data_IF_136765213013
#
_entry.id   IF_136765213013
#
_cell.length_a   1.000
_cell.length_b   1.000
_cell.length_c   1.000
_cell.angle_alpha   90.00
_cell.angle_beta   90.00
_cell.angle_gamma   90.00
#
_symmetry.space_group_name_H-M   'P 1'
#
loop_
_entity.id
_entity.type
_entity.pdbx_description
1 polymer ?
#
# COMPACT_ATOMS: atom_id res chain seq x y z
N UNK A 1 12.49 -37.28 -9.70
CA UNK A 1 13.52 -36.74 -8.47
C UNK A 1 11.77 -36.88 -7.60
N UNK A 2 11.67 -36.89 -6.29
CA UNK A 2 10.52 -37.26 -5.35
C UNK A 2 10.58 -35.37 -4.79
N UNK A 3 9.57 -35.16 -4.36
CA UNK A 3 9.23 -33.49 -4.23
C UNK A 3 9.85 -32.83 -3.24
N UNK A 4 10.15 -34.01 -2.31
CA UNK A 4 11.22 -33.55 -1.39
C UNK A 4 12.54 -33.11 -1.81
N UNK A 5 13.54 -33.85 -2.52
CA UNK A 5 14.51 -33.60 -3.36
C UNK A 5 14.11 -32.70 -4.16
N UNK A 6 13.04 -32.02 -4.82
CA UNK A 6 12.79 -30.78 -5.36
C UNK A 6 12.75 -29.47 -4.55
N UNK A 7 12.10 -29.93 -3.92
CA UNK A 7 11.94 -28.91 -2.68
C UNK A 7 13.42 -28.13 -2.45
N UNK A 8 14.20 -28.88 -2.02
CA UNK A 8 15.86 -28.44 -1.23
C UNK A 8 16.51 -28.33 -2.34
N UNK A 9 16.46 -29.12 -3.84
CA UNK A 9 16.76 -28.32 -4.98
C UNK A 9 16.75 -26.76 -4.61
N UNK A 10 15.20 -26.27 -5.46
CA UNK A 10 15.07 -25.25 -5.02
C UNK A 10 15.18 -24.28 -4.39
N UNK A 11 15.16 -24.60 -2.25
CA UNK A 11 15.82 -23.50 -1.68
C UNK A 11 17.02 -23.18 -1.92
N UNK A 12 17.70 -24.25 -2.09
CA UNK A 12 19.28 -24.14 -1.83
C UNK A 12 19.63 -23.35 -3.16
N UNK A 13 19.13 -23.26 -4.38
CA UNK A 13 19.31 -22.65 -5.35
C UNK A 13 18.81 -21.06 -5.78
N UNK A 14 17.74 -21.10 -5.24
CA UNK A 14 17.22 -19.77 -4.63
C UNK A 14 18.25 -18.85 -3.41
N UNK A 15 18.40 -19.53 -2.83
CA UNK A 15 19.52 -18.90 -1.65
C UNK A 15 20.86 -17.90 -2.25
N UNK A 16 20.92 -19.15 -3.43
CA UNK A 16 22.20 -18.51 -4.41
C UNK A 16 21.92 -17.25 -5.35
N UNK A 17 20.73 -17.14 -5.84
CA UNK A 17 19.92 -16.00 -6.33
C UNK A 17 20.15 -16.71 -7.71
N UNK A 18 20.30 -18.06 -8.38
CA UNK A 18 20.35 -19.26 -9.33
C UNK A 18 18.95 -18.93 -9.68
N UNK A 19 18.13 -19.33 -9.09
CA UNK A 19 16.33 -19.17 -9.42
C UNK A 19 16.01 -17.98 -8.45
N UNK A 20 14.63 -18.24 -8.88
CA UNK A 20 13.20 -17.28 -7.90
C UNK A 20 12.90 -18.48 -7.93
N UNK A 21 11.97 -18.96 -6.44
CA UNK A 21 10.98 -20.07 -6.47
C UNK A 21 10.49 -18.98 -5.49
N UNK A 22 9.52 -18.42 -5.83
CA UNK A 22 8.49 -17.72 -4.80
C UNK A 22 7.18 -18.94 -4.16
N UNK A 23 7.42 -19.97 -4.40
CA UNK A 23 6.65 -21.11 -3.31
C UNK A 23 7.46 -21.04 -1.81
N UNK A 24 8.48 -20.13 -1.58
CA UNK A 24 9.32 -20.10 -0.39
C UNK A 24 8.70 -18.93 0.38
N UNK A 25 7.60 -18.23 -0.43
CA UNK A 25 6.84 -16.94 0.04
C UNK A 25 5.43 -17.66 0.38
N UNK A 26 4.87 -17.87 -0.94
CA UNK A 26 3.62 -18.15 -1.41
C UNK A 26 3.33 -19.75 -1.32
N UNK A 27 3.05 -21.07 -0.97
CA UNK A 27 3.17 -22.08 -0.77
C UNK A 27 2.34 -22.85 -2.54
N UNK A 28 1.32 -21.93 -2.86
CA UNK A 28 0.48 -21.83 -3.89
C UNK A 28 1.03 -21.65 -4.93
N UNK A 29 2.01 -20.57 -5.11
CA UNK A 29 3.10 -20.84 -6.21
C UNK A 29 3.81 -21.65 -6.83
N UNK A 30 3.26 -21.74 -8.49
CA UNK A 30 3.43 -22.86 -9.32
C UNK A 30 4.68 -23.13 -10.04
N UNK A 31 5.36 -21.14 -10.14
CA UNK A 31 6.33 -21.30 -10.93
C UNK A 31 7.80 -21.17 -10.10
N UNK A 32 8.84 -21.36 -11.09
CA UNK A 32 10.19 -21.25 -10.46
C UNK A 32 10.78 -20.49 -11.84
N UNK A 33 11.37 -19.75 -11.40
CA UNK A 33 12.18 -18.46 -12.38
C UNK A 33 13.47 -19.12 -13.09
N UNK A 34 13.78 -19.61 -13.68
CA UNK A 34 14.94 -20.54 -13.95
C UNK A 34 16.14 -19.05 -14.76
N UNK A 35 15.85 -18.63 -14.70
CA UNK A 35 16.73 -16.82 -15.61
C UNK A 35 16.13 -15.37 -14.84
N UNK A 36 16.90 -15.67 -13.54
CA UNK A 36 16.41 -14.18 -12.64
C UNK A 36 16.74 -12.93 -13.27
N UNK A 37 18.34 -12.78 -14.46
CA UNK A 37 18.66 -11.63 -14.55
C UNK A 37 17.87 -11.03 -15.97
N UNK A 38 17.30 -12.32 -16.59
CA UNK A 38 16.61 -11.69 -18.13
C UNK A 38 15.34 -11.47 -17.17
N UNK A 39 14.72 -12.11 -16.00
CA UNK A 39 13.42 -11.50 -15.34
C UNK A 39 13.26 -10.18 -14.90
N UNK A 40 14.27 -10.06 -14.06
CA UNK A 40 14.25 -8.75 -13.38
C UNK A 40 14.46 -7.65 -14.66
N UNK A 41 15.35 -7.67 -15.35
CA UNK A 41 15.44 -7.24 -17.03
C UNK A 41 13.93 -6.46 -17.24
N UNK A 42 13.49 -7.26 -17.22
CA UNK A 42 12.00 -7.35 -18.23
C UNK A 42 11.50 -6.85 -17.10
N UNK A 43 11.00 -7.10 -16.14
CA UNK A 43 10.77 -5.77 -14.98
C UNK A 43 11.30 -4.60 -14.94
N UNK A 44 12.53 -4.20 -15.01
CA UNK A 44 13.09 -3.17 -14.70
C UNK A 44 12.42 -1.88 -15.89
N UNK A 45 12.44 -2.93 -17.49
CA UNK A 45 12.39 -2.33 -18.79
C UNK A 45 10.77 -1.64 -18.44
N UNK A 46 9.98 -2.55 -17.80
CA UNK A 46 8.38 -2.61 -17.68
C UNK A 46 7.88 -1.26 -16.29
N UNK A 47 9.14 -1.04 -15.28
CA UNK A 47 8.68 -0.33 -14.79
C UNK A 47 9.61 1.27 -14.99
N UNK A 48 10.46 1.36 -16.27
CA UNK A 48 10.87 2.64 -16.43
C UNK A 48 10.81 2.99 -17.62
N UNK A 49 9.78 2.65 -18.30
CA UNK A 49 8.90 2.84 -19.52
C UNK A 49 9.97 3.10 -20.77
N UNK A 50 10.82 1.89 -21.21
CA UNK A 50 11.78 2.16 -22.00
C UNK A 50 11.29 2.45 -23.44
N UNK A 51 10.02 1.71 -23.84
CA UNK A 51 9.97 1.82 -24.87
C UNK A 51 8.58 2.20 -25.72
N UNK A 52 8.25 3.06 -24.86
CA UNK A 52 6.67 4.11 -25.05
C UNK A 52 5.68 3.54 -25.33
N UNK A 53 5.60 2.60 -24.90
CA UNK A 53 4.11 1.62 -24.65
C UNK A 53 2.66 2.31 -23.63
N UNK A 54 3.36 3.32 -23.00
CA UNK A 54 2.73 4.26 -22.16
C UNK A 54 1.82 5.16 -22.69
N UNK A 55 2.62 5.76 -23.42
CA UNK A 55 1.70 6.60 -24.89
C UNK A 55 0.31 5.98 -25.47
N UNK A 56 0.44 4.33 -25.24
CA UNK A 56 -1.09 4.08 -26.02
C UNK A 56 -2.35 3.22 -24.62
N UNK A 57 -1.32 3.53 -23.33
CA UNK A 57 -2.31 3.34 -21.87
C UNK A 57 -1.72 4.26 -20.85
N UNK A 58 -2.43 5.30 -21.40
CA UNK A 58 -2.32 6.88 -19.73
C UNK A 58 -3.14 6.45 -18.89
N UNK A 59 -3.51 5.12 -18.20
CA UNK A 59 -4.02 4.58 -17.01
C UNK A 59 -2.71 4.15 -16.41
N UNK A 60 -1.84 3.96 -17.18
CA UNK A 60 -0.75 3.39 -15.70
C UNK A 60 0.39 4.54 -15.82
N UNK A 61 0.24 5.59 -15.85
CA UNK A 61 0.93 6.75 -15.08
C UNK A 61 0.27 7.08 -13.56
N UNK A 62 -0.77 6.25 -13.29
CA UNK A 62 -1.62 6.40 -11.97
C UNK A 62 -1.57 5.12 -11.46
N UNK A 63 -0.59 3.88 -11.96
CA UNK A 63 -0.02 2.47 -11.35
C UNK A 63 -1.47 1.77 -12.33
N UNK A 64 -2.32 1.93 -12.64
CA UNK A 64 -3.44 1.53 -13.14
C UNK A 64 -3.00 0.96 -14.41
N UNK A 65 -2.48 -0.17 -14.56
CA UNK A 65 -2.26 -1.08 -16.23
C UNK A 65 -2.83 -2.10 -15.88
N UNK A 66 -3.65 -1.76 -17.80
CA UNK A 66 -4.43 -2.77 -18.70
C UNK A 66 -3.79 -4.34 -18.40
N UNK A 67 -4.66 -5.45 -18.13
CA UNK A 67 -4.12 -6.47 -18.93
C UNK A 67 -3.55 -6.89 -20.37
N UNK A 68 -4.20 -6.04 -20.89
CA UNK A 68 -3.57 -6.26 -22.69
C UNK A 68 -2.54 -5.78 -22.95
N UNK A 69 -1.34 -4.39 -22.03
CA UNK A 69 -0.25 -3.89 -21.74
C UNK A 69 0.55 -5.08 -21.43
N UNK A 70 0.02 -5.41 -20.23
CA UNK A 70 0.56 -6.63 -19.78
C UNK A 70 1.17 -7.85 -20.99
N UNK A 71 -0.21 -8.42 -21.30
CA UNK A 71 0.75 -9.15 -22.57
C UNK A 71 1.33 -8.57 -23.91
N UNK A 72 1.38 -6.79 -24.30
CA UNK A 72 2.25 -6.58 -25.07
C UNK A 72 3.29 -6.95 -24.86
N UNK A 73 3.37 -6.08 -23.36
CA UNK A 73 5.36 -6.34 -23.57
C UNK A 73 5.59 -7.69 -22.83
N UNK A 74 5.16 -8.94 -21.96
CA UNK A 74 5.91 -9.45 -21.54
C UNK A 74 5.15 -11.41 -22.82
N UNK A 75 4.62 -10.54 -23.84
CA UNK A 75 4.29 -12.33 -24.42
C UNK A 75 3.24 -12.51 -23.64
N UNK A 76 3.63 -14.19 -23.90
CA UNK A 76 2.74 -15.50 -23.54
C UNK A 76 3.57 -15.26 -21.82
N UNK A 77 4.57 -15.01 -21.59
CA UNK A 77 4.84 -14.72 -20.18
C UNK A 77 3.94 -14.16 -19.42
N UNK A 78 3.52 -13.04 -20.06
CA UNK A 78 3.00 -12.19 -18.43
C UNK A 78 1.73 -12.65 -17.54
N UNK A 79 1.38 -14.10 -17.85
CA UNK A 79 0.48 -14.63 -16.36
C UNK A 79 1.78 -14.53 -15.12
N UNK A 80 2.75 -15.04 -15.76
CA UNK A 80 4.06 -15.56 -14.63
C UNK A 80 4.30 -14.27 -13.83
N UNK A 81 4.86 -13.24 -14.62
CA UNK A 81 5.31 -12.18 -14.29
C UNK A 81 4.10 -11.50 -13.24
N UNK A 82 2.63 -11.36 -13.53
CA UNK A 82 1.54 -10.82 -13.16
C UNK A 82 1.38 -11.65 -11.67
N UNK A 83 1.16 -13.07 -11.69
CA UNK A 83 1.31 -13.90 -10.73
C UNK A 83 2.67 -13.63 -9.58
N UNK A 84 4.09 -13.11 -10.10
CA UNK A 84 5.37 -13.38 -9.74
C UNK A 84 5.18 -11.86 -8.53
N UNK A 85 3.93 -10.31 -9.44
CA UNK A 85 4.00 -9.77 -8.74
C UNK A 85 2.99 -9.27 -7.44
N UNK A 86 2.01 -10.26 -7.71
CA UNK A 86 0.77 -10.51 -6.94
C UNK A 86 1.43 -10.56 -5.60
N UNK A 87 2.37 -12.33 -6.06
CA UNK A 87 2.70 -12.79 -4.67
C UNK A 87 4.10 -12.11 -3.97
N UNK A 88 4.62 -10.79 -4.57
CA UNK A 88 5.32 -10.43 -3.95
C UNK A 88 4.83 -9.08 -2.88
N UNK A 89 3.17 -9.11 -3.35
CA UNK A 89 2.88 -7.55 -2.77
C UNK A 89 2.82 -6.62 -3.36
N UNK A 90 3.48 -6.69 -4.85
CA UNK A 90 4.09 -5.61 -5.64
C UNK A 90 2.65 -4.75 -6.59
N UNK A 91 2.08 -6.09 -6.98
CA UNK A 91 0.46 -5.97 -7.53
C UNK A 91 -0.66 -6.01 -6.61
N UNK A 92 -2.12 -5.55 -7.27
CA UNK A 92 -3.23 -5.96 -6.78
C UNK A 92 -4.06 -5.98 -7.94
N UNK A 93 -4.99 -7.19 -8.66
CA UNK A 93 -5.75 -7.21 -9.29
C UNK A 93 -7.23 -6.56 -9.20
N UNK A 94 -7.58 -4.89 -9.83
CA UNK A 94 -8.73 -4.39 -9.91
C UNK A 94 -9.63 -4.57 -11.21
N UNK A 95 -10.74 -4.46 -10.67
CA UNK A 95 -11.86 -4.18 -11.61
C UNK A 95 -12.56 -2.26 -11.91
N UNK A 96 -12.81 -2.65 -13.21
CA UNK A 96 -13.27 -1.42 -13.79
C UNK A 96 -14.35 -0.39 -12.49
N UNK A 97 -14.88 -1.28 -12.03
CA UNK A 97 -16.26 -1.11 -10.81
C UNK A 97 -15.65 -0.15 -9.75
N UNK A 98 -14.41 -0.58 -9.61
CA UNK A 98 -13.29 0.23 -8.50
C UNK A 98 -12.64 1.16 -9.21
N UNK A 99 -12.71 1.67 -10.20
CA UNK A 99 -11.43 2.86 -10.59
C UNK A 99 -12.38 3.94 -10.91
N UNK A 100 -12.14 5.08 -10.88
CA UNK A 100 -12.54 6.43 -10.95
C UNK A 100 -11.80 7.09 -11.64
N UNK A 101 -11.32 6.78 -13.18
CA UNK A 101 -10.55 7.21 -14.26
C UNK A 101 -10.64 9.13 -14.35
N UNK A 102 -9.80 10.20 -14.56
CA UNK A 102 -10.28 11.11 -15.43
C UNK A 102 -10.75 10.65 -16.33
N UNK A 103 -11.79 12.15 -16.90
CA UNK A 103 -12.74 12.02 -17.91
C UNK A 103 -11.61 11.38 -19.47
N UNK A 104 -10.33 12.21 -19.67
CA UNK A 104 -9.26 12.03 -20.68
C UNK A 104 -8.55 10.37 -20.70
N UNK A 105 -8.95 10.02 -19.79
CA UNK A 105 -8.48 8.51 -19.74
C UNK A 105 -9.80 7.33 -19.85
N UNK A 106 -9.93 7.06 -21.32
CA UNK A 106 -10.78 5.73 -21.39
C UNK A 106 -10.02 4.14 -20.85
N UNK A 107 -11.08 4.02 -19.79
CA UNK A 107 -10.65 2.42 -19.62
C UNK A 107 -11.67 1.71 -20.47
N UNK A 108 -11.34 0.05 -20.70
CA UNK A 108 -11.94 -0.90 -21.23
C UNK A 108 -13.26 -1.26 -20.36
N UNK A 109 -14.38 -1.21 -20.30
CA UNK A 109 -15.71 -1.44 -19.42
C UNK A 109 -15.07 -3.25 -18.81
N UNK A 110 -15.06 -4.02 -20.27
CA UNK A 110 -14.81 -5.24 -19.68
C UNK A 110 -13.79 -5.52 -19.87
N UNK A 111 -12.26 -4.73 -19.50
CA UNK A 111 -11.23 -5.46 -19.15
C UNK A 111 -10.59 -5.16 -17.79
N UNK A 112 -9.32 -6.23 -17.66
CA UNK A 112 -8.94 -6.17 -16.42
C UNK A 112 -7.58 -5.24 -16.34
N UNK A 113 -7.41 -5.03 -14.77
CA UNK A 113 -6.42 -4.34 -14.66
C UNK A 113 -5.91 -4.51 -13.11
N UNK A 114 -4.77 -3.95 -13.48
CA UNK A 114 -3.60 -3.97 -12.19
C UNK A 114 -3.48 -2.82 -11.51
N UNK A 115 -3.51 -2.58 -10.22
CA UNK A 115 -2.86 -1.54 -9.09
C UNK A 115 -1.44 -1.75 -9.34
N UNK A 116 -0.75 -0.96 -9.80
CA UNK A 116 0.60 -1.12 -9.90
C UNK A 116 1.33 -0.18 -9.32
N UNK A 117 1.97 0.51 -8.57
CA UNK A 117 1.93 1.88 -7.46
C UNK A 117 3.48 2.34 -8.17
N UNK A 118 4.35 1.33 -8.27
CA UNK A 118 5.59 1.54 -9.09
C UNK A 118 5.68 1.77 -10.15
N UNK A 119 4.67 1.80 -11.12
CA UNK A 119 4.39 2.62 -12.67
C UNK A 119 3.94 4.00 -12.65
N UNK A 120 3.73 4.84 -11.32
CA UNK A 120 3.36 6.03 -11.25
C UNK A 120 4.56 6.96 -11.46
N UNK A 121 3.99 8.02 -11.96
CA UNK A 121 5.47 9.03 -12.72
C UNK A 121 5.66 9.77 -11.98
N UNK A 122 4.15 10.36 -11.27
CA UNK A 122 4.56 11.37 -10.34
C UNK A 122 5.58 11.60 -9.00
N UNK A 123 5.94 12.94 -8.69
CA UNK A 123 6.71 12.78 -7.40
C UNK A 123 6.64 12.23 -6.50
N UNK A 124 7.70 12.31 -5.42
CA UNK A 124 7.30 11.79 -3.78
C UNK A 124 6.49 12.84 -3.63
N UNK A 125 5.34 12.41 -2.65
CA UNK A 125 4.79 13.52 -2.26
C UNK A 125 5.42 13.92 -0.86
N UNK A 126 6.00 14.88 -0.29
CA UNK A 126 6.55 14.80 1.09
C UNK A 126 6.33 16.04 1.95
N UNK A 127 4.76 16.41 1.72
CA UNK A 127 4.36 17.28 3.28
C UNK A 127 4.15 16.78 4.31
N UNK A 128 4.64 17.37 5.27
CA UNK A 128 4.65 17.12 6.55
C UNK A 128 2.92 17.42 6.72
N UNK A 129 1.77 16.45 7.26
CA UNK A 129 0.93 16.73 7.89
C UNK A 129 0.33 16.81 9.49
N UNK A 130 0.84 17.57 10.29
CA UNK A 130 0.58 17.34 11.62
C UNK A 130 -0.94 17.47 12.06
N UNK A 131 -2.07 17.61 10.78
CA UNK A 131 -3.21 17.08 11.13
C UNK A 131 -4.04 15.57 10.95
N UNK A 132 -2.84 14.69 10.50
CA UNK A 132 -3.18 13.80 10.11
C UNK A 132 -2.57 12.45 11.18
N UNK A 133 -3.58 11.63 10.95
CA UNK A 133 -3.41 10.40 11.85
C UNK A 133 -2.00 9.70 11.03
N UNK A 134 -0.82 8.95 11.46
CA UNK A 134 0.12 8.20 11.49
C UNK A 134 0.18 6.93 11.76
N UNK A 135 0.25 5.88 11.08
CA UNK A 135 0.73 4.57 11.16
C UNK A 135 2.35 4.45 11.34
N UNK A 136 2.53 3.65 12.67
CA UNK A 136 4.01 3.59 12.69
C UNK A 136 4.03 1.96 13.19
N UNK A 137 5.03 1.07 12.11
CA UNK A 137 4.90 -0.31 12.19
C UNK A 137 6.54 -0.42 12.69
N UNK A 138 6.56 -1.81 13.65
CA UNK A 138 7.93 -2.27 13.86
C UNK A 138 9.00 -2.76 12.90
N UNK A 139 8.45 -3.29 11.60
CA UNK A 139 8.60 -3.35 10.28
C UNK A 139 8.90 -2.32 9.46
N UNK A 140 10.04 -2.33 8.86
CA UNK A 140 10.07 -0.89 7.52
C UNK A 140 10.11 -1.73 6.45
N UNK A 141 8.81 -1.19 5.55
CA UNK A 141 8.75 -2.51 4.37
C UNK A 141 8.78 -1.00 3.24
N UNK A 142 8.96 -1.13 2.31
CA UNK A 142 9.20 -0.10 1.21
C UNK A 142 7.58 0.43 0.57
N UNK A 143 7.48 1.46 0.02
CA UNK A 143 6.54 2.27 0.11
C UNK A 143 5.15 1.91 -0.60
N UNK A 144 5.42 0.81 -1.71
CA UNK A 144 5.01 0.51 -3.01
C UNK A 144 4.29 -0.73 -2.19
N UNK A 145 4.67 -1.61 -1.02
CA UNK A 145 3.83 -2.72 -0.73
C UNK A 145 3.51 -2.56 0.05
N UNK A 146 3.18 -0.80 0.85
CA UNK A 146 1.82 -0.51 1.99
C UNK A 146 1.05 0.06 1.46
N UNK A 147 1.26 0.66 -0.07
CA UNK A 147 0.33 1.05 -1.41
C UNK A 147 -0.44 0.01 -1.92
N UNK A 148 -0.55 -1.21 -2.33
CA UNK A 148 -0.42 -2.60 -2.25
C UNK A 148 -1.65 -2.70 -1.48
N UNK A 149 -1.21 -3.07 -0.64
CA UNK A 149 -1.81 -4.09 0.59
C UNK A 149 -2.77 -3.25 1.46
N UNK A 150 -2.73 -1.56 1.52
CA UNK A 150 -3.52 -1.17 2.00
C UNK A 150 -5.07 -1.13 0.17
N UNK A 151 -4.13 -1.08 -0.56
CA UNK A 151 -5.06 -0.75 -1.69
C UNK A 151 -6.07 -2.13 -1.62
N UNK A 152 -5.74 -3.06 -1.94
CA UNK A 152 -6.51 -4.52 -1.66
C UNK A 152 -7.07 -4.44 -0.24
N UNK A 153 -6.60 -4.19 0.79
CA UNK A 153 -7.73 -4.21 1.98
C UNK A 153 -9.01 -3.16 1.94
N UNK A 154 -8.67 -1.98 1.61
CA UNK A 154 -9.70 -0.90 1.79
C UNK A 154 -10.66 -1.25 0.28
N UNK A 155 -9.99 -2.06 -0.39
CA UNK A 155 -11.13 -1.97 -1.93
C UNK A 155 -12.04 -3.34 -1.63
N UNK A 156 -11.82 -4.28 -1.05
CA UNK A 156 -12.39 -5.35 -0.59
C UNK A 156 -13.24 -4.85 0.87
N UNK A 157 -13.41 -4.40 1.64
CA UNK A 157 -13.68 -3.70 3.14
C UNK A 157 -14.86 -2.61 3.55
N UNK A 158 -14.52 -1.68 2.14
CA UNK A 158 -14.82 -0.22 2.01
C UNK A 158 -16.55 -0.31 1.60
N UNK A 159 -17.38 0.04 1.50
CA UNK A 159 -18.74 0.26 0.98
C UNK A 159 -18.68 0.82 0.13
N UNK A 160 -18.92 0.31 -1.22
CA UNK A 160 -18.78 1.40 -2.89
C UNK A 160 -17.61 1.53 -3.04
N UNK A 161 -16.37 1.09 -2.81
CA UNK A 161 -14.54 1.67 -2.96
C UNK A 161 -14.68 2.17 -4.20
N UNK A 162 -13.72 3.08 -4.62
CA UNK A 162 -12.82 3.31 -5.83
C UNK A 162 -11.80 4.04 -5.54
N UNK A 163 -10.39 3.70 -6.04
CA UNK A 163 -9.40 4.37 -6.34
C UNK A 163 -9.59 5.51 -6.97
N UNK A 164 -9.01 6.39 -6.98
CA UNK A 164 -8.67 7.71 -7.48
C UNK A 164 -7.17 7.67 -8.15
N UNK A 165 -7.58 8.05 -9.20
CA UNK A 165 -5.85 8.49 -9.84
C UNK A 165 -4.90 9.21 -9.28
N UNK A 166 -3.86 9.10 -8.76
CA UNK A 166 -2.78 9.83 -7.98
C UNK A 166 -1.67 9.15 -9.20
N UNK A 167 -0.69 10.24 -9.44
CA UNK A 167 0.74 9.98 -10.14
C UNK A 167 1.72 10.15 -9.17
N UNK A 168 0.96 10.36 -7.34
CA UNK A 168 2.64 10.92 -7.04
C UNK A 168 3.00 9.11 -6.50
N UNK A 169 4.33 8.60 -6.30
CA UNK A 169 4.49 7.75 -6.58
C UNK A 169 4.36 6.46 -4.88
N UNK A 170 4.64 7.26 -3.65
CA UNK A 170 4.31 7.27 -2.33
C UNK A 170 3.10 7.14 -1.83
N UNK A 171 1.64 7.76 -2.64
CA UNK A 171 0.10 8.01 -2.35
C UNK A 171 -0.69 6.78 -3.04
N UNK A 172 -1.57 6.34 -2.45
CA UNK A 172 -2.38 5.76 -2.70
C UNK A 172 -3.91 6.84 -2.47
N UNK A 173 -5.07 6.89 -3.07
CA UNK A 173 -6.31 7.18 -3.04
C UNK A 173 -7.72 6.97 -3.15
N UNK A 174 -8.04 6.45 -2.18
CA UNK A 174 -9.62 5.82 -2.43
C UNK A 174 -10.16 6.64 -1.50
N UNK A 175 -11.85 6.33 -2.33
CA UNK A 175 -12.94 7.35 -2.10
C UNK A 175 -13.67 6.07 -1.66
N UNK A 176 -14.34 6.30 -0.55
CA UNK A 176 -15.89 5.90 -0.30
C UNK A 176 -16.57 6.43 -0.83
N UNK A 177 -17.65 5.68 -1.81
CA UNK A 177 -18.72 6.53 -2.06
C UNK A 177 -20.18 6.76 -1.39
N UNK A 178 -20.32 5.56 -0.62
CA UNK A 178 -21.18 5.44 0.54
C UNK A 178 -21.13 6.44 1.53
N UNK A 179 -20.04 7.24 2.16
CA UNK A 179 -20.22 8.24 2.72
C UNK A 179 -19.40 9.71 2.26
N UNK A 180 -19.26 9.55 1.02
CA UNK A 180 -18.68 10.68 0.05
C UNK A 180 -16.98 11.15 0.72
N UNK A 181 -16.57 10.22 1.38
CA UNK A 181 -14.81 10.11 2.18
C UNK A 181 -14.00 10.04 0.89
N UNK A 182 -13.16 10.99 1.56
CA UNK A 182 -11.58 10.46 0.74
C UNK A 182 -10.42 10.12 1.75
N UNK A 183 -9.84 8.88 1.60
CA UNK A 183 -9.20 8.09 2.68
C UNK A 183 -7.50 8.46 1.60
N UNK A 184 -6.37 9.11 1.70
CA UNK A 184 -4.91 9.61 1.44
C UNK A 184 -4.24 8.59 2.25
N UNK A 185 -3.24 7.65 1.48
CA UNK A 185 -2.29 7.24 2.51
C UNK A 185 -1.16 7.52 1.73
N UNK A 186 -0.19 7.95 2.15
CA UNK A 186 0.93 8.71 2.32
C UNK A 186 1.77 7.75 2.48
N UNK A 187 3.01 6.93 2.17
CA UNK A 187 3.68 6.11 2.29
C UNK A 187 4.96 6.81 2.70
N UNK A 188 5.74 7.16 4.11
CA UNK A 188 6.69 7.75 4.61
C UNK A 188 7.80 6.53 5.24
N UNK A 189 8.69 6.49 5.13
CA UNK A 189 9.61 5.33 6.10
C UNK A 189 9.60 6.24 7.32
N UNK A 190 9.50 6.21 8.38
CA UNK A 190 9.09 5.05 8.76
C UNK A 190 7.30 5.03 9.40
N UNK A 191 6.59 5.95 8.77
CA UNK A 191 5.50 6.43 9.57
C UNK A 191 4.56 6.60 7.93
N UNK A 192 3.01 5.81 7.75
CA UNK A 192 2.41 6.05 6.99
C UNK A 192 1.70 7.04 7.72
N UNK A 193 1.29 8.34 6.39
CA UNK A 193 0.07 8.88 6.96
C UNK A 193 -0.59 8.64 6.19
N UNK A 194 -2.04 8.40 7.48
CA UNK A 194 -3.86 8.21 7.20
C UNK A 194 -4.37 9.70 7.44
N UNK A 195 -4.63 10.00 5.92
CA UNK A 195 -5.23 11.38 6.04
C UNK A 195 -6.85 11.26 5.92
N UNK A 196 -8.32 11.34 6.03
CA UNK A 196 -9.38 11.08 5.70
C UNK A 196 -10.01 12.91 5.58
N UNK A 197 -10.80 13.35 4.97
CA UNK A 197 -10.96 14.46 4.38
C UNK A 197 -12.11 14.95 5.65
N UNK A 198 -13.22 13.98 5.70
CA UNK A 198 -14.38 14.12 6.46
C UNK A 198 -14.20 12.95 7.10
N UNK A 199 -13.27 12.91 8.62
CA UNK A 199 -13.03 11.87 9.56
C UNK A 199 -14.50 11.60 10.39
N UNK A 200 -15.09 10.08 10.40
CA UNK A 200 -16.05 9.26 10.92
C UNK A 200 -15.55 8.20 12.02
N UNK A 201 -16.08 8.06 12.41
CA UNK A 201 -15.87 6.96 13.46
C UNK A 201 -16.09 5.31 12.04
N UNK A 202 -16.79 5.51 11.31
CA UNK A 202 -17.30 4.16 10.56
C UNK A 202 -15.55 4.09 9.58
N UNK A 203 -15.35 4.91 8.62
CA UNK A 203 -14.87 5.14 7.90
C UNK A 203 -12.68 4.61 8.92
N UNK A 204 -13.01 5.48 9.33
CA UNK A 204 -11.59 5.33 11.04
C UNK A 204 -11.93 3.47 11.11
N UNK A 205 -12.35 2.96 11.42
CA UNK A 205 -12.91 1.64 11.53
C UNK A 205 -12.27 0.70 10.39
N UNK A 206 -12.69 1.05 9.49
CA UNK A 206 -12.35 0.20 8.43
C UNK A 206 -10.85 0.31 8.13
N UNK A 207 -10.07 1.38 7.89
CA UNK A 207 -8.80 1.72 8.06
C UNK A 207 -7.61 1.08 8.75
N UNK A 208 -8.84 0.62 10.66
CA UNK A 208 -8.23 -0.08 11.32
C UNK A 208 -8.11 -1.21 10.87
N UNK A 209 -9.23 -1.71 10.76
CA UNK A 209 -9.14 -3.43 10.16
C UNK A 209 -8.39 -3.58 9.40
N UNK A 210 -8.31 -2.42 7.98
CA UNK A 210 -7.48 -2.77 6.75
C UNK A 210 -5.84 -3.20 7.55
N UNK A 211 -5.41 -2.24 8.43
CA UNK A 211 -4.05 -1.97 9.30
C UNK A 211 -4.28 -3.48 9.97
N UNK A 212 -5.27 -3.93 10.88
CA UNK A 212 -4.99 -5.14 11.53
C UNK A 212 -4.95 -6.45 10.69
N UNK A 213 -5.44 -6.92 9.59
CA UNK A 213 -5.76 -7.48 8.40
C UNK A 213 -4.48 -7.25 7.68
N UNK A 214 -3.55 -6.42 7.49
CA UNK A 214 -1.87 -6.50 6.32
C UNK A 214 -1.17 -6.59 7.50
N UNK A 215 -1.27 -6.29 9.05
CA UNK A 215 -0.53 -7.33 10.28
C UNK A 215 -0.61 -8.53 10.13
N UNK A 216 -1.45 -9.38 9.88
CA UNK A 216 -2.21 -10.63 10.52
C UNK A 216 -1.36 -11.42 8.64
N UNK A 217 -1.13 -10.71 7.65
CA UNK A 217 -1.10 -11.73 6.59
C UNK A 217 0.50 -11.60 6.46
N UNK A 218 1.53 -10.70 7.27
CA UNK A 218 2.35 -10.84 7.29
C UNK A 218 3.22 -12.05 7.68
N UNK A 219 4.09 -12.25 7.15
CA UNK A 219 4.83 -14.12 7.87
C UNK A 219 5.34 -13.55 8.84
N UNK A 220 5.51 -12.73 9.64
CA UNK A 220 6.65 -12.19 10.56
C UNK A 220 5.42 -10.97 11.73
N UNK A 221 5.53 -11.64 12.71
CA UNK A 221 4.67 -10.36 13.94
C UNK A 221 4.84 -8.97 13.18
N UNK A 222 4.12 -8.35 12.96
CA UNK A 222 4.06 -7.21 12.60
C UNK A 222 3.29 -5.92 14.09
N UNK A 223 4.18 -5.17 14.76
CA UNK A 223 3.49 -4.72 15.74
C UNK A 223 3.54 -3.23 15.19
N UNK A 224 2.06 -2.70 15.48
CA UNK A 224 1.82 -1.32 14.96
C UNK A 224 1.50 -0.48 16.13
N UNK A 225 1.63 0.79 15.88
CA UNK A 225 0.53 2.00 16.43
C UNK A 225 -0.05 3.22 15.35
N UNK A 226 -1.14 3.61 15.95
CA UNK A 226 -1.68 5.26 15.66
C UNK A 226 -1.36 6.24 16.35
N UNK A 227 -0.38 7.15 15.65
CA UNK A 227 0.18 8.07 16.35
C UNK A 227 -0.65 9.40 15.44
N UNK A 228 -0.35 10.67 16.61
CA UNK A 228 -0.74 12.05 15.95
C UNK A 228 0.62 12.57 16.82
N UNK A 229 1.08 13.20 15.78
CA UNK A 229 2.59 14.43 16.11
C UNK A 229 1.98 15.43 16.91
N UNK A 230 2.54 15.33 17.98
CA UNK A 230 2.23 17.05 18.40
C UNK A 230 2.43 18.26 18.10
N UNK A 231 1.49 19.30 17.89
CA UNK A 231 1.11 20.40 17.43
C UNK A 231 2.19 21.37 17.99
N UNK A 232 3.42 21.17 18.86
CA UNK A 232 4.32 21.45 19.49
C UNK A 232 5.49 21.68 18.45
N UNK A 233 5.64 20.43 18.04
CA UNK A 233 7.09 19.95 16.83
C UNK A 233 6.43 21.12 15.70
N UNK A 234 7.63 21.66 15.11
CA UNK A 234 7.82 22.58 14.00
C UNK A 234 8.36 21.30 12.82
N UNK A 235 7.41 20.43 12.28
CA UNK A 235 8.09 19.28 11.25
C UNK A 235 7.57 20.09 9.82
N UNK A 236 8.71 20.37 9.44
CA UNK A 236 9.19 21.18 7.86
C UNK A 236 9.17 20.13 7.26
N UNK A 237 9.82 19.12 7.48
CA UNK A 237 10.14 18.14 6.69
C UNK A 237 9.86 16.51 6.79
N UNK A 238 9.41 15.42 6.09
CA UNK A 238 9.55 13.85 6.40
C UNK A 238 10.27 13.29 7.11
N UNK A 239 11.38 13.69 6.54
CA UNK A 239 12.76 12.83 7.37
C UNK A 239 12.96 13.73 8.80
N UNK A 240 12.48 14.72 9.39
CA UNK A 240 12.09 14.95 11.09
C UNK A 240 11.33 13.88 11.67
N UNK A 241 10.21 12.71 11.04
CA UNK A 241 8.89 12.39 11.87
C UNK A 241 9.72 11.19 12.44
N UNK A 242 10.75 10.63 12.43
CA UNK A 242 11.63 9.77 12.86
C UNK A 242 11.67 10.16 14.54
N UNK A 243 11.88 11.69 14.71
CA UNK A 243 12.55 12.35 15.94
C UNK A 243 11.46 13.33 16.42
N UNK A 244 10.34 13.23 16.08
CA UNK A 244 9.19 14.20 16.68
C UNK A 244 8.15 13.37 17.76
N UNK A 245 7.95 14.61 18.17
CA UNK A 245 7.07 13.85 19.73
C UNK A 245 5.43 13.46 19.05
N UNK A 246 5.21 12.69 19.43
CA UNK A 246 4.25 12.31 18.95
C UNK A 246 2.95 11.70 20.32
N UNK A 247 2.16 11.47 20.27
CA UNK A 247 0.58 11.12 21.08
C UNK A 247 0.39 10.01 20.15
N UNK A 248 0.65 9.22 21.32
CA UNK A 248 -0.24 7.59 21.27
C UNK A 248 -1.64 7.96 20.99
N UNK A 249 -2.31 6.93 20.08
CA UNK A 249 -3.97 7.21 20.30
C UNK A 249 -4.52 6.20 20.54
N UNK A 250 -5.85 5.62 21.35
CA UNK A 250 -6.61 7.03 21.69
C UNK A 250 -5.88 8.02 22.62
N UNK A 251 -5.12 7.61 23.13
CA UNK A 251 -4.66 8.65 24.58
C UNK A 251 -4.32 10.00 24.31
N UNK A 252 -4.49 10.86 24.36
CA UNK A 252 -4.01 12.27 24.03
C UNK A 252 -3.41 13.16 25.52
N UNK A 253 -2.43 13.25 25.70
CA UNK A 253 -2.45 13.89 27.50
C UNK A 253 -1.89 15.33 27.36
N UNK A 254 -1.52 15.96 26.14
CA UNK A 254 -1.02 17.01 25.61
C UNK A 254 -2.08 18.33 26.00
N UNK A 255 -2.42 19.14 26.75
CA UNK A 255 -3.04 20.21 26.40
C UNK A 255 -3.36 20.77 24.97
N UNK A 256 -2.48 21.56 24.71
CA UNK A 256 -2.66 22.20 23.61
C UNK A 256 -2.92 21.32 22.56
N UNK A 257 -3.07 19.83 22.22
CA UNK A 257 -3.19 18.94 20.93
C UNK A 257 -4.62 18.77 21.30
N UNK A 258 -4.99 18.90 22.29
CA UNK A 258 -6.75 18.25 22.90
C UNK A 258 -7.21 20.06 22.87
N UNK A 259 -6.40 21.14 22.92
CA UNK A 259 -7.25 22.08 22.47
C UNK A 259 -7.63 23.07 21.39
N UNK A 260 -7.25 22.63 20.47
CA UNK A 260 -6.74 22.62 19.10
C UNK A 260 -7.86 22.35 18.02
N UNK A 261 -8.98 23.35 17.72
CA UNK A 261 -10.43 22.61 16.86
C UNK A 261 -10.33 21.69 16.13
N UNK A 262 -8.85 21.99 15.37
CA UNK A 262 -8.46 21.13 13.99
C UNK A 262 -8.37 19.94 14.50
N UNK A 263 -8.45 19.68 15.68
CA UNK A 263 -8.31 17.56 15.74
C UNK A 263 -9.22 17.00 16.38
N UNK A 264 -10.30 18.11 16.58
CA UNK A 264 -11.61 17.72 17.44
C UNK A 264 -12.34 16.72 16.78
N UNK A 265 -12.70 16.75 15.59
CA UNK A 265 -13.02 15.80 14.73
C UNK A 265 -12.45 14.54 14.32
N UNK A 266 -11.33 14.94 14.02
CA UNK A 266 -10.81 13.77 13.96
C UNK A 266 -10.36 12.70 14.62
N UNK A 267 -9.59 13.47 16.28
CA UNK A 267 -9.35 12.46 17.39
C UNK A 267 -10.71 11.87 17.69
N UNK A 268 -12.13 12.44 17.72
CA UNK A 268 -13.09 11.89 18.46
C UNK A 268 -13.53 10.05 17.32
N UNK A 269 -13.20 10.82 15.79
CA UNK A 269 -13.26 9.85 15.45
C UNK A 269 -12.66 8.43 15.32
N UNK A 270 -11.04 9.04 15.29
CA UNK A 270 -10.62 7.78 15.21
C UNK A 270 -10.50 7.07 17.17
N UNK A 271 -10.56 7.74 18.08
CA UNK A 271 -10.78 7.58 19.14
C UNK A 271 -11.92 6.76 19.72
N UNK A 272 -13.02 6.37 19.19
CA UNK A 272 -14.00 5.95 19.04
C UNK A 272 -14.22 4.97 18.20
N UNK A 273 -13.62 4.63 17.08
CA UNK A 273 -13.20 3.62 16.40
C UNK A 273 -11.89 2.85 16.97
N UNK A 274 -10.56 3.45 17.69
CA UNK A 274 -9.85 2.12 18.27
C UNK A 274 -10.35 1.96 19.57
N UNK A 275 -11.42 2.49 20.07
CA UNK A 275 -11.85 2.11 21.07
C UNK A 275 -13.27 0.77 20.77
N UNK A 276 -13.58 0.60 19.99
CA UNK A 276 -14.42 -0.38 19.28
C UNK A 276 -13.98 -1.86 18.68
N UNK A 277 -12.46 -1.46 18.29
CA UNK A 277 -11.41 -2.20 17.19
C UNK A 277 -10.51 -3.08 18.03
N UNK A 278 -10.55 -2.94 19.30
CA UNK A 278 -9.64 -3.99 20.32
C UNK A 278 -8.02 -3.90 20.10
N UNK A 279 -6.82 -2.96 19.32
CA UNK A 279 -5.65 -2.91 18.91
C UNK A 279 -5.04 -4.14 20.40
N UNK A 280 -3.83 -5.06 19.78
CA UNK A 280 -2.77 -5.54 20.47
C UNK A 280 -2.05 -4.71 20.84
N UNK A 281 -2.51 -4.86 22.34
CA UNK A 281 -1.51 -3.89 22.96
C UNK A 281 -0.46 -4.66 24.07
N UNK A 282 0.79 -5.17 22.58
CA UNK A 282 1.57 -5.74 23.46
C UNK A 282 2.75 -4.97 22.72
N UNK A 283 2.85 -3.46 22.66
CA UNK A 283 4.31 -3.06 23.01
C UNK A 283 4.84 -2.46 23.93
N UNK A 284 6.01 -2.86 24.65
CA UNK A 284 6.67 -2.08 26.10
C UNK A 284 7.48 -0.98 24.63
N UNK A 285 7.84 -0.15 24.83
CA UNK A 285 8.36 1.59 24.84
C UNK A 285 9.64 0.44 25.33
N UNK A 286 10.97 -0.19 24.25
CA UNK A 286 12.24 0.08 24.77
C UNK A 286 12.40 1.56 25.00
N UNK A 287 12.69 1.87 25.99
CA UNK A 287 13.43 3.43 26.58
C UNK A 287 14.81 3.45 25.71
#
# INVERSE_FOLDING_TARGET
MDENSTKKFCKFFTSFGSIIDLSLINPNYQHVIVKPVTFLQSLDSFFHQQDGTFQDYPSMDYGIVPEKACRKIFKDDWPIFMDALECLNLATPVTTRYLKMPNDVQLDRRGNYYYIPLCCTGPVFDEPDQFSVHLLTSISTPHFFKQVSFAKQLLDTLPEPVLVPCKNVNQTIIKNLSTDTMITISSHVPAIKLKVDEPNEEVSAYIIQATKKIAEESHIPVKYKFVQFCVQNHITKVESLPSALYHRLPKITCKKCQDDPRFDKLLKAWTEALHANEIPDKFKATG
#
